data_IF_688545028095
#
_entry.id   IF_688545028095
#
_cell.length_a   1.000
_cell.length_b   1.000
_cell.length_c   1.000
_cell.angle_alpha   90.00
_cell.angle_beta   90.00
_cell.angle_gamma   90.00
#
_symmetry.space_group_name_H-M   'P 1'
#
loop_
_entity.id
_entity.type
_entity.pdbx_description
1 polymer ?
#
# COMPACT_ATOMS: atom_id res chain seq x y z
N UNK A 1 9.27 0.09 -1.48
CA UNK A 1 8.43 0.27 -2.68
C UNK A 1 9.20 0.42 -3.68
N UNK A 2 10.51 0.84 -3.72
CA UNK A 2 11.45 0.96 -5.31
C UNK A 2 11.53 -0.52 -5.18
N UNK A 3 11.86 -1.58 -4.98
CA UNK A 3 12.05 -2.80 -4.91
C UNK A 3 10.81 -3.67 -5.52
N UNK A 4 9.61 -2.83 -5.66
CA UNK A 4 8.39 -3.57 -6.24
C UNK A 4 7.44 -4.88 -5.17
N UNK A 5 8.29 -4.93 -3.76
CA UNK A 5 7.81 -5.63 -2.70
C UNK A 5 6.89 -4.65 -2.11
N UNK A 6 5.94 -5.47 -1.25
CA UNK A 6 4.60 -5.05 -0.72
C UNK A 6 5.81 -3.81 0.65
N UNK A 7 5.63 -3.02 0.88
CA UNK A 7 6.33 -1.56 1.68
C UNK A 7 5.91 -2.57 3.34
N UNK A 8 6.57 -3.09 3.44
CA UNK A 8 6.44 -3.93 5.16
C UNK A 8 7.74 -3.19 5.57
N UNK A 9 8.03 -3.23 6.72
CA UNK A 9 9.04 -3.25 7.41
C UNK A 9 9.14 -3.58 8.93
N UNK A 10 10.22 -4.05 9.09
CA UNK A 10 10.11 -4.65 10.78
C UNK A 10 11.52 -4.57 11.33
N UNK A 11 11.36 -3.78 12.71
CA UNK A 11 12.85 -3.78 13.68
C UNK A 11 12.83 -4.67 14.56
N UNK A 12 14.14 -5.07 14.99
CA UNK A 12 14.22 -5.61 16.56
C UNK A 12 15.15 -4.91 17.38
N UNK A 13 14.75 -4.66 18.43
CA UNK A 13 14.88 -3.53 19.20
C UNK A 13 15.24 -4.52 20.84
N UNK A 14 16.83 -4.53 21.15
CA UNK A 14 17.17 -5.09 22.43
C UNK A 14 17.57 -3.77 23.39
N UNK A 15 17.49 -3.82 24.59
CA UNK A 15 17.96 -2.64 25.64
C UNK A 15 17.71 -1.28 25.14
N UNK A 16 16.95 -0.86 24.35
CA UNK A 16 16.60 0.38 23.72
C UNK A 16 17.42 0.00 22.70
N UNK A 17 18.10 -0.42 21.61
CA UNK A 17 18.80 -0.11 20.65
C UNK A 17 18.48 -1.32 19.36
N UNK A 18 18.10 -0.37 18.25
CA UNK A 18 17.72 -1.05 16.94
C UNK A 18 18.85 -2.24 16.67
N UNK A 19 18.55 -3.86 17.04
CA UNK A 19 19.86 -4.71 16.13
C UNK A 19 19.47 -5.51 15.28
N UNK A 20 18.47 -5.50 14.43
CA UNK A 20 17.80 -5.85 13.20
C UNK A 20 16.88 -5.06 12.59
N UNK A 21 17.28 -5.02 11.18
CA UNK A 21 16.45 -5.14 10.27
C UNK A 21 15.71 -5.64 9.45
N UNK A 22 14.47 -5.49 9.27
CA UNK A 22 13.75 -6.35 7.78
C UNK A 22 12.69 -5.62 6.66
N UNK A 23 12.77 -6.02 5.34
CA UNK A 23 12.00 -5.51 4.57
C UNK A 23 11.45 -6.58 3.96
N UNK A 24 10.52 -6.63 3.29
CA UNK A 24 9.66 -7.80 2.67
C UNK A 24 10.69 -8.22 1.62
N UNK A 25 10.83 -9.34 1.00
CA UNK A 25 11.37 -9.90 -0.15
C UNK A 25 11.56 -10.87 -0.73
N UNK A 26 10.38 -11.45 -1.14
CA UNK A 26 9.33 -12.39 -1.20
C UNK A 26 9.48 -12.59 -2.87
N UNK A 27 9.52 -11.78 -3.69
CA UNK A 27 9.68 -11.76 -5.33
C UNK A 27 11.45 -11.72 -5.38
N UNK A 28 12.01 -10.69 -4.43
CA UNK A 28 13.83 -10.26 -4.76
C UNK A 28 14.59 -11.56 -4.15
N UNK A 29 14.36 -12.31 -3.03
CA UNK A 29 14.55 -13.41 -2.54
C UNK A 29 13.80 -14.90 -2.86
N UNK A 30 13.20 -15.34 -3.87
CA UNK A 30 12.29 -16.21 -4.66
C UNK A 30 12.03 -16.78 -3.03
N UNK A 31 12.00 -16.20 -2.19
CA UNK A 31 11.42 -17.26 -0.72
C UNK A 31 9.93 -16.73 0.05
N UNK A 32 8.73 -17.31 -0.56
CA UNK A 32 7.13 -17.36 0.28
C UNK A 32 7.96 -17.05 2.05
N UNK A 33 8.79 -17.28 2.45
CA UNK A 33 8.41 -17.07 3.74
C UNK A 33 9.95 -15.51 4.37
N UNK A 34 9.89 -14.71 3.00
CA UNK A 34 11.17 -13.53 3.31
C UNK A 34 10.17 -11.99 3.76
N UNK A 35 9.17 -12.75 4.83
CA UNK A 35 8.38 -11.08 5.00
C UNK A 35 9.55 -10.36 6.03
N UNK A 36 8.82 -9.53 6.69
CA UNK A 36 9.94 -8.70 6.86
C UNK A 36 10.42 -8.78 8.21
N UNK A 37 9.42 -9.38 8.65
CA UNK A 37 9.70 -9.94 10.27
C UNK A 37 10.45 -11.31 10.26
N UNK A 38 10.48 -12.19 9.47
CA UNK A 38 11.49 -13.06 8.98
C UNK A 38 12.75 -12.66 8.95
N UNK A 39 12.98 -11.58 7.96
CA UNK A 39 14.00 -11.33 7.69
C UNK A 39 14.78 -10.48 9.09
N UNK A 40 13.96 -9.86 9.86
CA UNK A 40 14.68 -9.55 11.34
C UNK A 40 14.69 -10.33 12.19
N UNK A 41 13.50 -11.14 12.25
CA UNK A 41 14.02 -12.10 13.11
C UNK A 41 15.64 -12.86 13.28
N UNK A 42 15.90 -13.64 11.44
CA UNK A 42 17.47 -14.34 11.10
C UNK A 42 18.10 -13.09 11.54
N UNK A 43 18.49 -11.90 11.18
CA UNK A 43 18.85 -11.20 11.17
C UNK A 43 19.89 -11.06 13.48
N UNK A 44 18.57 -10.54 13.90
CA UNK A 44 18.76 -10.12 15.05
C UNK A 44 19.42 -11.64 15.90
N UNK A 45 18.66 -13.31 15.28
CA UNK A 45 19.40 -14.17 15.61
C UNK A 45 20.80 -14.29 15.32
N UNK A 46 21.33 -13.97 14.08
CA UNK A 46 22.71 -13.80 13.92
C UNK A 46 23.68 -12.71 14.74
N UNK A 47 22.95 -11.67 14.99
CA UNK A 47 23.73 -10.27 15.75
C UNK A 47 23.89 -11.13 17.75
N UNK A 48 22.67 -11.65 17.88
CA UNK A 48 22.93 -12.33 19.31
C UNK A 48 23.76 -13.67 19.22
N UNK A 49 23.94 -14.44 18.31
CA UNK A 49 24.45 -15.69 18.66
C UNK A 49 23.46 -16.97 19.19
N UNK A 50 22.12 -16.52 18.80
CA UNK A 50 21.11 -17.28 19.77
C UNK A 50 20.07 -17.47 18.81
N UNK A 51 19.11 -18.12 18.49
CA UNK A 51 17.91 -18.26 17.61
C UNK A 51 16.91 -17.67 18.76
N UNK A 52 16.64 -18.03 20.53
CA UNK A 52 16.08 -17.42 21.08
C UNK A 52 16.51 -15.69 21.03
N UNK A 53 15.51 -14.88 20.79
CA UNK A 53 15.69 -13.44 21.30
C UNK A 53 14.74 -13.13 22.59
N UNK A 54 15.63 -13.32 23.73
CA UNK A 54 14.61 -13.32 24.77
C UNK A 54 15.19 -11.69 25.31
N UNK A 55 13.81 -10.90 25.96
CA UNK A 55 13.75 -9.67 25.93
C UNK A 55 13.88 -8.60 25.13
N UNK A 56 14.14 -9.16 23.65
CA UNK A 56 13.90 -8.36 22.39
C UNK A 56 12.30 -7.78 22.19
N UNK A 57 12.14 -6.64 21.78
CA UNK A 57 10.85 -6.44 20.87
C UNK A 57 10.70 -6.40 19.55
N UNK A 58 9.92 -6.68 18.70
CA UNK A 58 9.81 -6.15 17.39
C UNK A 58 9.00 -5.15 16.81
N UNK A 59 8.81 -4.73 16.60
CA UNK A 59 7.87 -3.72 15.59
C UNK A 59 8.21 -3.34 14.00
N UNK A 60 6.69 -3.58 13.33
CA UNK A 60 6.89 -4.04 12.33
C UNK A 60 5.21 -2.79 12.06
N UNK A 61 5.34 -2.83 10.14
CA UNK A 61 4.06 -1.50 10.58
C UNK A 61 2.63 -2.24 9.65
N UNK A 62 2.70 -3.47 9.30
CA UNK A 62 1.69 -4.23 9.38
C UNK A 62 1.37 -5.24 10.25
N UNK A 63 0.21 -5.40 10.93
CA UNK A 63 -0.40 -6.86 11.75
C UNK A 63 0.16 -7.89 11.22
N UNK A 64 1.35 -8.77 12.27
CA UNK A 64 2.13 -10.34 11.91
C UNK A 64 1.25 -11.21 11.09
N UNK A 65 1.24 -12.23 10.28
CA UNK A 65 0.41 -13.00 9.59
C UNK A 65 0.36 -14.03 10.77
N UNK A 66 0.08 -15.87 10.15
CA UNK A 66 0.35 -16.71 11.17
C UNK A 66 1.61 -17.32 11.23
N UNK A 67 2.42 -17.22 10.13
CA UNK A 67 3.77 -17.75 10.05
C UNK A 67 4.90 -16.88 10.64
N UNK A 68 4.33 -15.73 10.74
CA UNK A 68 5.37 -14.66 10.96
C UNK A 68 4.76 -14.23 12.69
N UNK A 69 4.06 -14.73 12.59
CA UNK A 69 3.36 -14.71 14.71
C UNK A 69 4.10 -16.05 15.16
N UNK A 70 3.91 -16.72 14.42
CA UNK A 70 4.48 -18.34 14.98
C UNK A 70 5.90 -18.60 15.30
N UNK A 71 6.56 -17.61 14.16
CA UNK A 71 8.36 -17.59 14.23
C UNK A 71 8.51 -16.85 15.42
N UNK A 72 7.85 -15.60 15.42
CA UNK A 72 8.19 -14.60 17.02
C UNK A 72 7.92 -15.30 18.42
N UNK A 73 7.11 -16.41 18.34
CA UNK A 73 6.84 -17.05 19.62
C UNK A 73 7.94 -18.18 19.82
N UNK A 74 8.19 -18.72 18.31
CA UNK A 74 9.61 -19.88 18.49
C UNK A 74 10.85 -19.16 18.95
N UNK A 75 11.19 -17.61 18.56
CA UNK A 75 11.52 -16.49 18.65
C UNK A 75 12.10 -15.89 20.83
N UNK A 76 10.81 -16.10 20.72
CA UNK A 76 10.82 -15.87 22.39
C UNK A 76 10.78 -14.42 22.44
N UNK A 77 10.17 -13.70 21.54
CA UNK A 77 10.00 -12.41 21.94
C UNK A 77 9.43 -11.94 22.78
N UNK A 78 9.91 -10.65 23.68
CA UNK A 78 9.44 -10.45 24.73
C UNK A 78 7.53 -9.47 24.28
N UNK A 79 7.49 -8.68 23.39
CA UNK A 79 6.56 -7.79 22.86
C UNK A 79 6.53 -7.51 21.41
N UNK A 80 5.88 -7.65 20.60
CA UNK A 80 5.57 -7.62 19.40
C UNK A 80 4.92 -6.00 19.52
N UNK A 81 4.54 -5.15 18.77
CA UNK A 81 4.13 -3.37 18.18
C UNK A 81 3.90 -4.21 16.57
N UNK A 82 2.45 -3.30 16.36
CA UNK A 82 2.42 -3.04 15.06
C UNK A 82 1.54 -2.33 14.84
N UNK A 83 1.44 -1.84 13.42
CA UNK A 83 0.90 -0.66 13.02
C UNK A 83 0.02 -0.91 12.29
N UNK A 84 -0.59 -0.64 11.02
CA UNK A 84 -1.90 -1.10 10.57
C UNK A 84 -2.70 -2.62 10.94
N UNK A 85 -3.33 -2.78 11.14
CA UNK A 85 -4.15 -4.01 11.08
C UNK A 85 -4.28 -4.69 9.60
N UNK A 86 -4.18 -6.33 9.41
CA UNK A 86 -4.66 -6.52 8.56
C UNK A 86 -5.79 -7.57 8.23
N UNK A 87 -7.24 -7.23 7.97
CA UNK A 87 -7.87 -8.14 7.58
C UNK A 87 -8.38 -9.35 7.02
N UNK A 88 -6.85 -9.46 6.26
CA UNK A 88 -6.85 -10.63 5.63
C UNK A 88 -6.65 -11.75 6.03
N UNK A 89 -5.77 -11.50 6.80
CA UNK A 89 -4.47 -12.21 6.87
C UNK A 89 -3.82 -11.94 8.37
N UNK A 90 -4.06 -11.48 8.90
CA UNK A 90 -3.23 -11.18 10.24
C UNK A 90 -3.67 -12.06 11.36
N UNK A 91 -2.62 -12.48 12.31
CA UNK A 91 -2.87 -13.01 13.10
C UNK A 91 -2.55 -12.66 14.72
N UNK A 92 -2.51 -11.39 14.69
CA UNK A 92 -2.83 -10.75 16.20
C UNK A 92 -4.00 -10.08 16.46
N UNK A 93 -5.42 -10.23 16.26
CA UNK A 93 -6.67 -10.24 16.49
C UNK A 93 -7.44 -9.81 15.25
N UNK A 94 -7.05 -9.86 14.28
CA UNK A 94 -7.85 -9.50 13.02
C UNK A 94 -8.56 -10.70 12.29
N UNK A 95 -7.55 -11.77 12.24
CA UNK A 95 -8.53 -13.02 11.49
C UNK A 95 -8.11 -14.01 12.23
N UNK A 96 -7.34 -14.21 13.24
CA UNK A 96 -6.84 -15.50 14.05
C UNK A 96 -5.77 -14.47 15.70
N UNK A 97 -5.88 -15.09 16.36
CA UNK A 97 -5.56 -14.65 17.44
C UNK A 97 -4.15 -15.18 18.00
N UNK A 98 -2.71 -16.04 17.89
CA UNK A 98 -1.98 -16.76 18.07
C UNK A 98 -1.50 -16.22 19.46
N UNK A 99 -1.52 -14.75 19.57
CA UNK A 99 -0.85 -14.99 20.94
C UNK A 99 -1.74 -14.45 22.04
N UNK A 100 -2.98 -14.79 21.73
CA UNK A 100 -4.01 -15.30 23.10
C UNK A 100 -3.80 -16.75 23.71
N UNK A 101 -3.61 -17.47 22.47
CA UNK A 101 -3.30 -18.85 22.94
C UNK A 101 -2.36 -19.45 24.10
N UNK A 102 -2.94 -19.56 25.21
CA UNK A 102 -2.44 -19.72 26.71
C UNK A 102 -1.55 -21.16 26.65
N UNK A 103 -2.00 -21.81 25.86
CA UNK A 103 -1.26 -23.33 25.74
C UNK A 103 -0.43 -23.57 24.94
N UNK A 104 -0.05 -22.32 23.97
CA UNK A 104 1.37 -22.25 23.66
C UNK A 104 2.99 -22.18 24.53
N UNK A 105 3.39 -22.30 24.69
CA UNK A 105 5.01 -22.89 25.93
C UNK A 105 5.88 -21.11 25.25
N UNK A 106 5.30 -19.93 25.15
CA UNK A 106 5.54 -18.58 25.42
C UNK A 106 4.80 -18.15 24.76
N UNK A 107 4.47 -16.92 25.72
CA UNK A 107 3.44 -15.59 26.08
C UNK A 107 4.27 -14.12 25.43
N UNK A 108 4.27 -13.49 24.78
CA UNK A 108 4.18 -12.58 24.09
C UNK A 108 3.49 -11.45 24.23
N UNK A 109 3.78 -10.22 24.68
CA UNK A 109 2.72 -9.14 24.78
C UNK A 109 2.74 -8.47 23.52
N UNK A 110 1.38 -7.80 23.08
CA UNK A 110 1.38 -7.38 21.53
C UNK A 110 0.62 -6.00 21.84
N UNK A 111 0.60 -5.12 20.97
CA UNK A 111 0.17 -3.89 20.69
C UNK A 111 0.00 -3.58 19.55
N UNK A 112 -1.39 -3.28 19.20
CA UNK A 112 -1.35 -2.89 17.53
C UNK A 112 -1.75 -1.41 17.72
N UNK A 113 -1.95 -0.87 16.53
CA UNK A 113 -2.59 0.20 16.12
C UNK A 113 -0.98 1.38 16.19
N UNK A 114 -0.46 1.24 16.45
CA UNK A 114 0.92 2.22 16.56
C UNK A 114 1.17 2.99 15.32
N UNK A 115 0.93 4.45 15.14
CA UNK A 115 1.18 4.45 13.83
C UNK A 115 -0.32 4.27 12.85
N UNK A 116 -1.00 3.83 13.07
CA UNK A 116 -1.79 2.64 11.86
C UNK A 116 -2.37 3.31 10.76
N UNK A 117 -3.04 4.63 10.51
CA UNK A 117 -3.55 5.68 9.32
C UNK A 117 -2.12 5.35 8.59
N UNK A 118 -0.67 5.85 8.83
CA UNK A 118 0.06 6.56 8.09
C UNK A 118 0.81 4.82 7.82
N UNK A 119 0.58 3.64 8.36
CA UNK A 119 1.31 2.65 7.76
C UNK A 119 0.29 1.94 6.95
N UNK A 120 -0.85 2.37 7.03
CA UNK A 120 -2.02 1.97 6.20
C UNK A 120 -2.24 3.04 4.79
N UNK A 121 -2.15 4.13 4.84
CA UNK A 121 -1.84 4.51 3.70
C UNK A 121 -0.30 4.09 3.00
N UNK A 122 0.64 4.07 3.26
CA UNK A 122 1.90 3.42 2.47
C UNK A 122 1.48 2.24 1.67
N UNK A 123 0.71 1.31 2.34
CA UNK A 123 0.09 0.21 2.05
C UNK A 123 -0.99 0.40 0.88
N UNK A 124 -1.86 1.39 1.14
CA UNK A 124 -3.26 1.86 0.41
C UNK A 124 -2.29 2.67 -1.04
N UNK A 125 -1.45 2.89 -0.66
CA UNK A 125 -0.74 4.00 -1.97
C UNK A 125 0.24 2.96 -2.46
N UNK A 126 0.80 1.78 -2.44
CA UNK A 126 1.30 0.96 -3.43
C UNK A 126 0.50 0.11 -3.75
N UNK A 127 -0.76 -0.22 -3.12
CA UNK A 127 -1.70 -1.01 -3.89
C UNK A 127 -2.31 -0.85 -5.33
N UNK A 128 -2.58 1.01 -4.78
CA UNK A 128 -2.79 1.35 -5.82
C UNK A 128 -1.98 1.75 -6.93
N UNK A 129 -1.15 2.27 -6.93
CA UNK A 129 -0.16 2.56 -7.79
C UNK A 129 0.11 0.91 -8.86
N UNK A 130 0.05 -0.41 -8.07
CA UNK A 130 0.39 -1.44 -8.46
C UNK A 130 -1.36 -1.90 -9.71
N UNK A 131 -2.36 -1.94 -9.14
CA UNK A 131 -3.57 -1.96 -10.02
C UNK A 131 -3.56 -0.86 -11.00
N UNK A 132 -3.09 0.31 -10.52
CA UNK A 132 -3.44 1.06 -11.96
C UNK A 132 -1.82 0.69 -12.92
N UNK A 133 -0.63 0.14 -12.75
CA UNK A 133 0.31 -0.33 -13.81
C UNK A 133 -0.31 -1.81 -14.44
N UNK A 134 -1.18 -2.64 -13.70
CA UNK A 134 -1.48 -4.02 -14.00
C UNK A 134 -2.48 -3.67 -14.87
N UNK A 135 -3.54 -2.56 -14.85
CA UNK A 135 -4.80 -2.41 -15.61
C UNK A 135 -3.96 -1.69 -17.09
N UNK A 136 -2.95 -0.78 -17.07
CA UNK A 136 -2.17 -0.54 -18.44
C UNK A 136 -1.66 -1.73 -19.18
N UNK A 137 -0.59 -2.63 -18.67
CA UNK A 137 -0.43 -3.69 -18.88
C UNK A 137 -1.60 -4.94 -19.46
N UNK A 138 -2.47 -4.95 -18.87
CA UNK A 138 -3.62 -5.90 -19.41
C UNK A 138 -4.56 -5.10 -20.81
N UNK A 139 -4.36 -4.13 -20.52
CA UNK A 139 -5.23 -3.19 -22.12
C UNK A 139 -4.18 -2.59 -22.98
N UNK A 140 -3.57 -2.69 -23.45
CA UNK A 140 -2.07 -1.83 -24.06
C UNK A 140 -2.71 -1.10 -25.02
N UNK A 141 -2.48 0.39 -25.05
CA UNK A 141 -2.51 1.11 -25.93
C UNK A 141 -2.31 0.77 -27.62
N UNK A 142 -3.32 1.60 -28.44
CA UNK A 142 -2.73 1.01 -29.34
C UNK A 142 -1.62 2.27 -29.90
N UNK A 143 -1.02 1.33 -30.89
CA UNK A 143 0.69 1.97 -30.98
C UNK A 143 0.38 3.15 -32.55
N UNK A 144 -0.79 2.59 -33.12
CA UNK A 144 -0.90 3.95 -34.03
C UNK A 144 -2.14 4.73 -33.95
N UNK A 145 -2.33 5.18 -32.24
CA UNK A 145 -2.92 6.04 -32.26
C UNK A 145 -2.36 7.73 -31.99
N UNK A 146 -2.00 8.63 -32.73
CA UNK A 146 -1.38 9.95 -32.31
C UNK A 146 -1.81 9.97 -30.89
N UNK A 147 -0.78 10.84 -29.74
CA UNK A 147 -1.23 11.01 -29.07
C UNK A 147 -0.49 12.47 -28.43
N UNK A 148 -0.89 13.50 -27.61
CA UNK A 148 -0.05 14.00 -27.43
C UNK A 148 0.70 13.97 -25.87
N UNK A 149 2.16 14.28 -26.01
CA UNK A 149 2.71 13.81 -24.45
C UNK A 149 2.25 13.98 -23.22
N UNK A 150 2.18 13.01 -22.53
CA UNK A 150 1.85 13.73 -21.07
C UNK A 150 2.39 14.83 -20.35
N UNK A 151 3.53 15.15 -20.95
CA UNK A 151 4.16 16.44 -20.05
C UNK A 151 3.53 17.80 -20.52
N UNK A 152 3.03 17.63 -21.57
CA UNK A 152 2.52 18.86 -22.06
C UNK A 152 0.99 19.18 -21.32
N UNK A 153 0.67 18.26 -20.34
CA UNK A 153 -0.19 18.79 -19.56
C UNK A 153 -0.25 18.94 -18.44
N UNK A 154 1.01 19.15 -18.12
CA UNK A 154 1.39 19.23 -16.49
C UNK A 154 1.84 20.64 -15.96
N UNK A 155 1.51 21.90 -16.95
CA UNK A 155 1.89 23.31 -16.50
C UNK A 155 0.47 23.97 -16.93
N UNK A 156 -0.37 23.49 -16.89
CA UNK A 156 -1.51 24.60 -18.07
C UNK A 156 -1.99 25.22 -17.22
N UNK A 157 -2.25 26.74 -17.68
CA UNK A 157 -2.77 27.53 -16.75
C UNK A 157 -3.95 27.74 -16.65
N UNK A 158 -4.07 27.63 -14.91
CA UNK A 158 -5.79 27.93 -14.26
C UNK A 158 -6.61 26.48 -14.58
N UNK A 159 -5.76 25.80 -14.76
CA UNK A 159 -6.17 23.91 -14.79
C UNK A 159 -5.43 23.19 -14.04
N UNK A 160 -6.07 23.13 -12.28
CA UNK A 160 -5.10 21.83 -11.38
C UNK A 160 -5.38 20.68 -11.60
N UNK A 161 -6.02 20.14 -12.04
CA UNK A 161 -6.93 19.18 -11.63
C UNK A 161 -6.08 18.04 -12.34
N UNK A 162 -5.76 16.44 -11.44
CA UNK A 162 -5.13 15.85 -11.74
C UNK A 162 -5.95 14.96 -13.16
N UNK A 163 -5.05 14.33 -14.11
CA UNK A 163 -5.94 13.73 -15.35
C UNK A 163 -6.52 12.42 -14.50
N UNK A 164 -7.68 11.55 -15.19
CA UNK A 164 -7.96 10.05 -14.79
C UNK A 164 -8.01 9.80 -16.64
N UNK A 165 -7.82 8.77 -16.63
CA UNK A 165 -8.19 8.06 -17.91
C UNK A 165 -9.01 6.56 -17.68
N UNK A 166 -9.56 6.37 -18.95
CA UNK A 166 -10.35 5.06 -18.84
C UNK A 166 -9.50 4.15 -20.27
N UNK A 167 -9.16 2.97 -20.02
CA UNK A 167 -8.09 2.48 -21.13
C UNK A 167 -8.82 1.01 -21.49
N UNK A 168 -9.80 0.52 -20.06
CA UNK A 168 -10.38 -1.21 -19.88
C UNK A 168 -11.76 -1.03 -20.89
N UNK A 169 -12.40 -0.28 -21.19
CA UNK A 169 -13.63 -0.16 -21.97
C UNK A 169 -13.62 -1.15 -23.77
N UNK A 170 -14.09 -1.95 -24.08
CA UNK A 170 -13.95 -2.79 -25.14
C UNK A 170 -14.47 -1.96 -26.39
N UNK A 171 -15.13 -0.88 -26.14
CA UNK A 171 -15.38 0.25 -26.83
C UNK A 171 -14.47 1.17 -27.44
N UNK A 172 -13.45 1.28 -26.91
CA UNK A 172 -12.37 2.20 -26.86
C UNK A 172 -11.42 1.48 -27.65
N UNK A 173 -11.43 0.01 -27.89
CA UNK A 173 -10.65 -0.60 -28.63
C UNK A 173 -8.89 0.04 -29.35
N UNK A 174 -8.51 0.46 -27.67
CA UNK A 174 -7.33 0.58 -27.14
C UNK A 174 -6.76 1.91 -27.41
N UNK A 175 -8.00 2.53 -27.57
CA UNK A 175 -7.63 3.66 -26.93
C UNK A 175 -7.61 3.91 -25.38
N UNK A 176 -7.40 5.69 -25.00
CA UNK A 176 -8.03 5.85 -23.45
C UNK A 176 -8.95 7.26 -23.65
N UNK A 177 -9.63 7.06 -22.94
CA UNK A 177 -10.47 8.12 -22.72
C UNK A 177 -10.27 9.08 -21.48
N UNK A 178 -9.74 10.35 -21.74
CA UNK A 178 -9.69 11.39 -20.18
C UNK A 178 -10.73 11.57 -19.83
N UNK A 179 -10.83 12.10 -18.71
CA UNK A 179 -12.43 12.81 -17.73
C UNK A 179 -11.79 13.66 -16.70
N UNK A 180 -12.33 14.52 -15.58
CA UNK A 180 -12.49 15.05 -14.84
C UNK A 180 -13.45 14.25 -13.94
N UNK A 181 -13.20 13.43 -12.47
CA UNK A 181 -14.23 13.60 -11.86
C UNK A 181 -13.79 14.58 -10.14
N UNK A 182 -14.66 15.93 -10.32
CA UNK A 182 -14.23 16.65 -9.21
C UNK A 182 -15.90 17.31 -8.37
N UNK A 183 -15.33 17.42 -7.35
CA UNK A 183 -16.44 17.45 -6.31
C UNK A 183 -17.06 16.74 -4.91
N UNK A 184 -18.00 16.54 -4.37
CA UNK A 184 -17.94 16.03 -3.25
C UNK A 184 -18.91 14.67 -4.11
N UNK A 185 -18.40 13.43 -3.43
CA UNK A 185 -19.35 12.09 -4.19
C UNK A 185 -20.04 11.53 -3.88
N UNK A 186 -20.79 12.44 -2.46
CA UNK A 186 -22.27 12.43 -2.48
C UNK A 186 -23.19 13.69 -2.40
N UNK A 187 -22.82 14.52 -4.03
CA UNK A 187 -23.49 15.61 -4.22
C UNK A 187 -24.96 15.26 -4.96
N UNK A 188 -26.08 16.27 -4.52
CA UNK A 188 -27.22 15.84 -4.43
C UNK A 188 -27.35 16.19 -6.58
N UNK A 189 -26.67 16.69 -6.81
CA UNK A 189 -26.85 16.81 -8.58
C UNK A 189 -25.20 16.66 -9.04
N UNK A 190 -25.16 15.86 -10.04
CA UNK A 190 -24.07 15.88 -11.00
C UNK A 190 -24.08 16.59 -12.04
N UNK A 191 -22.92 17.00 -12.60
CA UNK A 191 -23.00 17.77 -13.85
C UNK A 191 -21.88 16.62 -14.74
N UNK A 192 -22.69 16.47 -15.99
CA UNK A 192 -21.88 16.08 -17.05
C UNK A 192 -21.62 17.54 -18.03
N UNK A 193 -20.33 17.23 -18.53
CA UNK A 193 -19.69 18.34 -18.94
C UNK A 193 -19.08 17.74 -20.37
N UNK A 194 -19.63 17.72 -21.70
CA UNK A 194 -19.43 17.10 -22.58
C UNK A 194 -18.73 18.17 -23.74
N UNK A 195 -17.34 18.06 -23.96
CA UNK A 195 -16.62 18.91 -25.03
C UNK A 195 -16.83 18.12 -26.47
N UNK A 196 -17.03 19.28 -27.30
CA UNK A 196 -16.57 18.61 -28.72
C UNK A 196 -15.47 18.80 -29.86
N UNK A 197 -14.99 18.03 -30.64
CA UNK A 197 -14.27 18.62 -31.37
C UNK A 197 -13.80 19.42 -31.81
N UNK A 198 -12.52 19.78 -31.36
CA UNK A 198 -10.99 19.31 -31.19
C UNK A 198 -11.05 20.00 -30.00
N UNK A 199 -11.94 20.40 -29.25
CA UNK A 199 -11.75 21.03 -27.74
C UNK A 199 -11.74 20.08 -26.82
N UNK A 200 -11.31 19.74 -25.54
CA UNK A 200 -11.34 18.90 -24.29
C UNK A 200 -11.49 19.52 -23.09
N UNK A 201 -11.47 18.82 -22.18
CA UNK A 201 -12.04 19.22 -20.71
C UNK A 201 -11.27 20.63 -20.37
N UNK A 202 -10.36 21.06 -20.83
CA UNK A 202 -9.71 22.62 -20.54
C UNK A 202 -10.45 23.77 -20.77
N UNK A 203 -11.01 23.57 -21.48
CA UNK A 203 -12.48 24.55 -21.90
C UNK A 203 -13.15 24.55 -21.04
N UNK A 204 -13.39 23.68 -20.10
CA UNK A 204 -14.53 24.03 -19.20
C UNK A 204 -13.69 24.32 -17.27
N UNK A 205 -12.30 24.62 -17.56
CA UNK A 205 -11.66 25.42 -16.87
C UNK A 205 -12.06 26.42 -15.77
N UNK A 206 -12.80 27.13 -16.45
CA UNK A 206 -12.99 28.50 -15.79
C UNK A 206 -14.90 28.11 -15.00
N UNK A 207 -15.22 26.95 -15.45
CA UNK A 207 -16.42 26.54 -15.16
C UNK A 207 -16.71 25.69 -14.03
N UNK A 208 -15.61 24.67 -13.64
CA UNK A 208 -15.34 23.53 -13.31
C UNK A 208 -16.22 24.08 -11.52
N UNK A 209 -14.99 25.29 -11.42
CA UNK A 209 -15.49 25.90 -9.94
C UNK A 209 -16.59 25.91 -9.16
N UNK A 210 -16.89 26.56 -10.56
CA UNK A 210 -18.70 27.23 -10.32
C UNK A 210 -19.44 26.12 -10.25
N UNK A 211 -19.33 24.88 -10.97
CA UNK A 211 -20.33 23.68 -10.84
C UNK A 211 -19.71 22.99 -9.41
N UNK A 212 -18.55 23.27 -8.75
CA UNK A 212 -18.11 22.42 -7.99
C UNK A 212 -18.63 22.91 -6.37
N UNK A 213 -18.98 24.54 -6.97
CA UNK A 213 -18.96 25.22 -5.44
C UNK A 213 -20.93 25.22 -5.20
N UNK A 214 -21.62 24.43 -6.33
CA UNK A 214 -22.72 24.68 -6.48
C UNK A 214 -23.34 23.51 -5.82
N UNK A 215 -22.59 22.46 -6.00
CA UNK A 215 -22.93 20.74 -5.13
C UNK A 215 -23.00 19.43 -5.94
#
# INVERSE_FOLDING_TARGET
>A
ADAGEVPVGAVVVKDGRVIATGRNAPIDAHDPTAHAEIVALRDAARVLGNYRLDGCSLYVTLEPCAMCSGAMLHARLRRVVFGAADPKTGAAGSVLNLFSERRLNHQTAVQGGVLAQACGELLSGFFRTRREVSKRESHPLREDALRTPDERFAALPDYPWAPNYLSDLPSLAGLRLHYLDEGPRDAARTWLCLHGNPAWSYLYRKMLPVFTAAG
#
